data_IF_283077173971
#
_entry.id   IF_283077173971
#
_cell.length_a   1.000
_cell.length_b   1.000
_cell.length_c   1.000
_cell.angle_alpha   90.00
_cell.angle_beta   90.00
_cell.angle_gamma   90.00
#
_symmetry.space_group_name_H-M   'P 1'
#
loop_
_entity.id
_entity.type
_entity.pdbx_description
1 polymer ?
#
# COMPACT_ATOMS: atom_id res chain seq x y z
N UNK A 1 -12.56 24.02 -13.47
CA UNK A 1 -11.11 23.02 -14.01
C UNK A 1 -11.26 21.96 -12.67
N UNK A 2 -11.96 21.27 -12.30
CA UNK A 2 -11.38 20.24 -11.28
C UNK A 2 -9.85 19.61 -11.82
N UNK A 3 -8.60 19.82 -10.92
CA UNK A 3 -7.74 19.32 -10.80
C UNK A 3 -8.06 17.65 -10.74
N UNK A 4 -8.64 16.84 -11.72
CA UNK A 4 -8.09 15.49 -11.17
C UNK A 4 -6.92 15.29 -10.65
N UNK A 5 -7.14 14.50 -9.46
CA UNK A 5 -6.03 13.88 -8.82
C UNK A 5 -5.31 12.87 -9.70
N UNK A 6 -4.52 12.76 -10.54
CA UNK A 6 -3.82 12.17 -11.51
C UNK A 6 -3.98 10.84 -10.46
N UNK A 7 -3.29 10.55 -9.61
CA UNK A 7 -3.34 9.61 -8.83
C UNK A 7 -4.14 9.24 -7.42
N UNK A 8 -4.35 7.67 -7.60
CA UNK A 8 -5.29 7.13 -6.41
C UNK A 8 -4.17 6.64 -5.44
N UNK A 9 -4.40 6.52 -4.39
CA UNK A 9 -3.64 5.82 -3.29
C UNK A 9 -4.31 4.63 -2.85
N UNK A 10 -4.34 3.55 -1.97
CA UNK A 10 -4.57 2.46 -1.57
C UNK A 10 -3.75 2.02 -1.06
N UNK A 11 -3.86 1.38 0.71
CA UNK A 11 -3.61 0.44 1.50
C UNK A 11 -3.85 -0.93 1.42
N UNK A 12 -3.01 -1.67 1.21
CA UNK A 12 -3.47 -3.63 1.01
C UNK A 12 -2.50 -4.25 2.78
N UNK A 13 -3.53 -4.97 3.03
CA UNK A 13 -3.14 -5.55 4.43
C UNK A 13 -2.98 -7.14 3.91
N UNK A 14 -1.62 -7.82 4.17
CA UNK A 14 -1.31 -8.68 3.81
C UNK A 14 -1.19 -9.87 4.59
N UNK A 15 -2.02 -11.16 4.81
CA UNK A 15 -2.36 -11.59 5.54
C UNK A 15 -1.45 -12.83 5.06
N UNK A 16 -0.45 -13.50 5.92
CA UNK A 16 0.55 -14.69 5.78
C UNK A 16 0.23 -15.86 5.71
N UNK A 17 -0.17 -16.73 5.16
CA UNK A 17 -0.29 -18.18 4.36
C UNK A 17 -1.85 -19.17 5.49
N UNK A 18 -2.27 -17.78 6.37
CA UNK A 18 -3.60 -18.78 6.85
C UNK A 18 -4.58 -18.84 5.72
N UNK A 19 -5.28 -20.09 5.75
CA UNK A 19 -6.04 -20.31 4.56
C UNK A 19 -7.50 -19.48 4.81
N UNK A 20 -7.74 -19.23 5.64
CA UNK A 20 -8.77 -18.03 6.40
C UNK A 20 -8.69 -16.93 6.30
N UNK A 21 -7.48 -16.49 6.38
CA UNK A 21 -7.57 -15.11 6.25
C UNK A 21 -6.70 -14.14 5.14
N UNK A 22 -7.53 -14.12 3.93
CA UNK A 22 -6.97 -13.10 3.14
C UNK A 22 -6.31 -11.85 3.31
N UNK A 23 -5.83 -11.54 2.23
CA UNK A 23 -5.25 -10.46 2.15
C UNK A 23 -6.64 -9.05 1.26
N UNK A 24 -6.60 -7.93 2.30
CA UNK A 24 -7.79 -6.85 1.96
C UNK A 24 -7.38 -5.54 1.68
N UNK A 25 -7.99 -4.92 1.30
CA UNK A 25 -7.78 -2.91 0.74
C UNK A 25 -8.02 -2.40 2.42
N UNK A 26 -7.62 -2.00 2.75
CA UNK A 26 -7.52 -0.79 4.22
C UNK A 26 -8.76 0.36 3.46
N UNK A 27 -8.06 0.83 2.71
CA UNK A 27 -8.66 2.30 2.10
C UNK A 27 -8.21 2.48 0.64
N UNK A 28 -8.67 3.16 0.09
CA UNK A 28 -8.32 4.02 -1.32
C UNK A 28 -9.07 5.28 -1.13
N UNK A 29 -8.37 6.25 -1.79
CA UNK A 29 -8.53 7.71 -1.70
C UNK A 29 -7.07 8.44 -2.15
N UNK A 30 -7.42 10.00 -1.04
CA UNK A 30 -6.11 10.87 -0.68
C UNK A 30 -5.19 9.78 0.14
N UNK A 31 -3.42 10.48 -0.33
CA UNK A 31 -2.24 10.15 0.30
C UNK A 31 -2.32 9.82 2.34
N UNK A 32 -3.10 11.60 2.34
CA UNK A 32 -3.05 11.63 4.20
C UNK A 32 -3.76 10.42 4.31
N UNK A 33 -5.31 10.43 3.91
CA UNK A 33 -6.42 9.38 4.85
C UNK A 33 -5.78 8.37 4.59
N UNK A 34 -5.34 7.55 2.96
CA UNK A 34 -5.23 6.20 2.91
C UNK A 34 -3.99 6.04 4.25
N UNK A 35 -3.35 6.80 4.27
CA UNK A 35 -2.38 6.82 5.50
C UNK A 35 -2.29 6.42 6.94
N UNK A 36 -3.35 7.40 7.19
CA UNK A 36 -4.03 7.92 8.44
C UNK A 36 -4.20 6.45 8.91
N UNK A 37 -5.49 5.77 8.09
CA UNK A 37 -6.33 4.99 7.77
C UNK A 37 -5.56 3.34 7.63
N UNK A 38 -4.52 3.15 7.24
CA UNK A 38 -3.21 2.07 7.52
C UNK A 38 -2.40 2.37 8.61
N UNK A 39 -2.30 3.21 8.78
CA UNK A 39 -1.29 3.58 11.18
C UNK A 39 -2.98 3.06 11.66
N UNK A 40 -3.95 3.46 11.62
CA UNK A 40 -4.89 3.03 12.61
C UNK A 40 -5.08 1.40 11.95
N UNK A 41 -5.64 1.10 11.30
CA UNK A 41 -5.51 -0.42 11.01
C UNK A 41 -4.48 -1.40 11.31
N UNK A 42 -3.44 -0.98 10.76
CA UNK A 42 -2.18 -1.90 11.64
C UNK A 42 -2.35 -1.71 13.11
N UNK A 43 -2.11 -0.50 13.90
CA UNK A 43 -1.65 -0.02 15.03
C UNK A 43 -3.10 -1.46 15.90
N UNK A 44 -4.36 -1.35 15.23
CA UNK A 44 -5.83 -1.64 15.91
C UNK A 44 -5.58 -3.79 15.83
N UNK A 45 -4.46 -3.81 15.10
CA UNK A 45 -4.31 -5.56 15.05
C UNK A 45 -2.83 -5.86 15.25
N UNK A 46 -1.95 -4.92 16.05
CA UNK A 46 -0.44 -4.26 16.76
C UNK A 46 0.31 -4.90 15.94
N UNK A 47 0.71 -5.13 14.57
CA UNK A 47 1.35 -5.24 13.22
C UNK A 47 1.48 -6.76 13.24
N UNK A 48 -0.12 -7.71 13.60
CA UNK A 48 0.14 -8.75 13.43
C UNK A 48 0.25 -9.08 11.79
N UNK A 49 0.23 -8.38 10.88
CA UNK A 49 0.53 -8.24 9.57
C UNK A 49 0.80 -7.03 9.04
N UNK A 50 1.78 -7.22 7.88
CA UNK A 50 2.54 -6.10 7.19
C UNK A 50 1.00 -5.45 6.51
N UNK A 51 1.00 -3.89 6.55
CA UNK A 51 0.27 -3.11 5.27
C UNK A 51 1.37 -1.98 4.53
N UNK A 52 0.79 -2.42 3.14
CA UNK A 52 1.78 -1.49 1.66
C UNK A 52 0.54 -0.59 1.07
N UNK A 53 1.13 0.55 1.16
CA UNK A 53 0.34 1.83 0.87
C UNK A 53 0.88 2.13 -1.11
N UNK A 54 0.16 2.12 -1.78
CA UNK A 54 0.51 2.29 -3.37
C UNK A 54 -0.08 3.32 -3.95
N UNK A 55 0.60 3.89 -4.83
CA UNK A 55 -0.07 4.72 -5.34
C UNK A 55 -0.29 4.16 -7.02
N UNK A 56 -1.64 4.50 -7.73
CA UNK A 56 -1.64 4.33 -8.78
C UNK A 56 -2.86 5.37 -10.05
N UNK A 57 -2.83 4.97 -11.40
CA UNK A 57 -3.51 5.66 -11.73
C UNK A 57 -4.80 5.35 -11.61
N UNK A 58 -6.02 6.18 -11.65
CA UNK A 58 -7.72 5.56 -11.92
C UNK A 58 -7.68 5.06 -13.27
N UNK A 59 -8.96 4.01 -13.06
CA UNK A 59 -8.95 3.47 -13.66
C UNK A 59 -7.86 2.90 -14.90
N UNK A 60 -6.93 2.30 -14.37
CA UNK A 60 -5.18 1.84 -14.64
C UNK A 60 -5.19 0.74 -14.27
N UNK A 61 -5.05 -0.23 -14.67
CA UNK A 61 -4.60 -1.95 -14.24
C UNK A 61 -3.84 -1.67 -13.25
N UNK A 62 -3.71 -2.13 -11.72
CA UNK A 62 -2.89 -1.45 -10.94
C UNK A 62 -1.99 -2.31 -11.10
N UNK A 63 -1.66 -3.47 -12.03
CA UNK A 63 -0.44 -4.79 -12.27
C UNK A 63 0.34 -3.55 -12.90
N UNK A 64 0.35 -2.74 -13.96
CA UNK A 64 1.16 -2.16 -14.71
C UNK A 64 1.30 -0.70 -14.19
N UNK A 65 0.73 -0.16 -13.05
CA UNK A 65 0.23 1.10 -13.06
C UNK A 65 0.69 1.24 -11.06
N UNK A 66 1.22 0.51 -10.49
CA UNK A 66 1.42 0.41 -8.72
C UNK A 66 2.81 0.93 -8.59
N UNK A 67 2.64 2.01 -7.53
CA UNK A 67 3.89 2.43 -6.93
C UNK A 67 3.72 1.98 -5.23
N UNK A 68 5.21 1.39 -4.61
CA UNK A 68 4.66 1.39 -3.54
C UNK A 68 5.59 2.44 -2.94
N UNK A 69 4.93 3.40 -1.71
CA UNK A 69 5.35 4.44 -1.51
C UNK A 69 4.93 4.08 0.11
N UNK A 70 4.51 3.59 0.82
CA UNK A 70 4.90 3.22 2.19
C UNK A 70 4.47 1.58 2.62
N UNK A 71 4.85 1.26 3.77
CA UNK A 71 5.09 0.15 4.32
C UNK A 71 4.97 0.09 5.71
N UNK A 72 3.88 -0.57 6.24
CA UNK A 72 4.20 -0.90 7.15
C UNK A 72 4.50 -2.50 8.41
N UNK A 73 5.40 -2.50 8.70
CA UNK A 73 5.90 -4.03 8.50
C UNK A 73 5.37 -4.67 9.66
N UNK A 74 4.95 -6.27 9.65
CA UNK A 74 4.54 -6.96 10.69
C UNK A 74 5.35 -7.24 11.71
N UNK A 75 4.79 -7.30 12.98
CA UNK A 75 5.78 -7.63 14.12
C UNK A 75 6.87 -9.21 13.97
N UNK A 76 6.60 -9.68 12.72
CA UNK A 76 7.19 -11.23 12.69
C UNK A 76 8.18 -10.74 11.82
N UNK A 77 8.27 -9.83 11.63
CA UNK A 77 10.16 -9.15 11.11
C UNK A 77 10.28 -9.28 9.38
N UNK A 78 9.29 -9.32 8.75
CA UNK A 78 9.05 -9.06 7.08
C UNK A 78 9.68 -7.98 6.69
N UNK A 79 10.68 -7.56 6.17
CA UNK A 79 10.95 -6.57 5.38
C UNK A 79 10.88 -6.91 4.05
N UNK A 80 9.84 -5.88 3.13
CA UNK A 80 9.43 -6.07 2.00
C UNK A 80 10.59 -5.49 1.45
N UNK A 81 11.13 -6.44 0.92
CA UNK A 81 12.41 -6.07 -0.33
C UNK A 81 11.69 -5.50 -1.68
N UNK A 82 11.55 -4.44 -1.87
CA UNK A 82 10.57 -4.10 -3.41
C UNK A 82 12.58 -3.92 -4.39
N UNK A 83 12.72 -4.92 -5.20
CA UNK A 83 13.86 -4.63 -6.30
C UNK A 83 12.96 -4.00 -7.14
N UNK A 84 12.79 -3.12 -7.38
CA UNK A 84 12.36 -2.42 -8.28
C UNK A 84 13.11 -0.78 -8.99
N UNK A 85 14.36 -0.57 -9.61
CA UNK A 85 14.97 0.34 -9.74
C UNK A 85 14.19 2.00 -9.83
N UNK A 86 14.48 2.88 -8.85
CA UNK A 86 13.74 4.45 -9.41
C UNK A 86 14.62 4.65 -10.83
N UNK A 87 13.34 4.31 -11.67
CA UNK A 87 13.86 5.06 -13.42
C UNK A 87 14.07 6.76 -12.75
N UNK A 88 14.54 7.18 -11.80
CA UNK A 88 14.39 8.59 -11.64
C UNK A 88 16.15 8.49 -11.21
N UNK A 89 16.78 7.71 -12.05
CA UNK A 89 18.40 7.82 -11.19
C UNK A 89 19.37 7.77 -12.56
N UNK A 90 18.83 7.94 -13.94
CA UNK A 90 19.83 8.23 -15.31
C UNK A 90 19.22 9.34 -15.76
N UNK A 91 20.41 10.53 -15.15
CA UNK A 91 20.54 11.42 -15.59
C UNK A 91 21.82 12.39 -15.44
#
# INVERSE_FOLDING_TARGET
MTNANTFIYFAQAFHHGEAEQHSYVVAVGDHAVVEALAKAEHARLRGAYGVAIYRTLPNGATQDNFRLVGYLSSDMGEKWTCSQPDEAQAA
#
